data_IF_019898949834
#
_entry.id   IF_019898949834
#
_cell.length_a   1.000
_cell.length_b   1.000
_cell.length_c   1.000
_cell.angle_alpha   90.00
_cell.angle_beta   90.00
_cell.angle_gamma   90.00
#
_symmetry.space_group_name_H-M   'P 1'
#
loop_
_entity.id
_entity.type
_entity.pdbx_description
1 polymer ?
#
# COMPACT_ATOMS: atom_id res chain seq x y z
N UNK A 1 -11.71 -16.88 -0.81
CA UNK A 1 -11.78 -15.44 -1.39
C UNK A 1 -10.43 -14.95 -0.70
N UNK A 2 -10.23 -14.55 -1.78
CA UNK A 2 -9.05 -13.64 -1.15
C UNK A 2 -9.18 -12.15 -1.20
N UNK A 3 -9.26 -11.60 0.26
CA UNK A 3 -9.95 -10.31 0.15
C UNK A 3 -8.55 -9.03 -0.51
N UNK A 4 -9.07 -8.06 -1.01
CA UNK A 4 -8.17 -7.47 -2.19
C UNK A 4 -7.40 -6.44 -1.14
N UNK A 5 -6.75 -7.14 0.36
CA UNK A 5 -5.81 -6.09 1.08
C UNK A 5 -5.01 -5.24 0.61
N UNK A 6 -4.18 -3.90 0.77
CA UNK A 6 -2.99 -3.60 0.39
C UNK A 6 -1.66 -4.38 0.75
N UNK A 7 -1.77 -4.65 -0.44
CA UNK A 7 0.29 -5.28 -0.53
C UNK A 7 0.98 -4.38 -0.17
N UNK A 8 2.23 -4.50 0.66
CA UNK A 8 2.73 -3.50 1.49
C UNK A 8 4.28 -3.42 0.73
N UNK A 9 4.86 -3.06 0.10
CA UNK A 9 6.49 -3.51 -0.01
C UNK A 9 7.54 -2.74 0.92
N UNK A 10 8.03 -3.75 1.81
CA UNK A 10 8.90 -2.83 3.16
C UNK A 10 10.51 -2.53 1.80
N UNK A 11 10.59 -1.62 2.09
CA UNK A 11 11.82 -0.89 1.39
C UNK A 11 13.03 -0.23 2.09
N UNK A 12 13.87 -0.41 1.94
CA UNK A 12 15.42 0.39 2.39
C UNK A 12 15.95 1.91 1.19
N UNK A 13 16.50 2.62 1.89
CA UNK A 13 17.11 3.49 1.43
C UNK A 13 18.24 3.80 1.95
N UNK A 14 19.30 3.92 0.88
CA UNK A 14 20.52 3.72 2.17
C UNK A 14 21.55 3.04 1.29
N UNK A 15 23.05 2.68 2.07
CA UNK A 15 23.48 1.38 1.76
C UNK A 15 23.47 0.31 2.70
N UNK A 16 23.26 -1.10 2.37
CA UNK A 16 24.03 -1.89 3.39
C UNK A 16 22.05 -2.30 3.26
N UNK A 17 21.24 -2.66 2.51
CA UNK A 17 19.89 -2.68 2.43
C UNK A 17 19.27 -3.32 3.09
N UNK A 18 19.38 -2.88 4.89
CA UNK A 18 18.70 -2.93 5.84
C UNK A 18 17.81 -4.44 6.14
N UNK A 19 18.63 -5.37 5.58
CA UNK A 19 17.14 -7.15 5.33
C UNK A 19 16.71 -7.16 6.85
N UNK A 20 17.55 -7.10 7.57
CA UNK A 20 17.21 -7.76 8.84
C UNK A 20 15.91 -6.83 9.61
N UNK A 21 16.11 -5.50 9.28
CA UNK A 21 15.16 -4.28 9.76
C UNK A 21 13.78 -4.64 8.43
N UNK A 22 14.42 -4.73 7.13
CA UNK A 22 12.58 -5.17 6.47
C UNK A 22 12.50 -6.54 6.89
N UNK A 23 13.06 -7.63 7.04
CA UNK A 23 12.10 -8.59 7.46
C UNK A 23 11.63 -8.42 8.79
N UNK A 24 12.10 -7.97 9.91
CA UNK A 24 11.61 -7.90 10.88
C UNK A 24 10.00 -7.13 10.90
N UNK A 25 9.87 -6.09 10.05
CA UNK A 25 8.82 -5.21 9.81
C UNK A 25 7.83 -6.17 9.09
N UNK A 26 8.40 -6.83 8.21
CA UNK A 26 7.32 -7.91 7.47
C UNK A 26 6.59 -8.81 7.97
N UNK A 27 7.55 -9.17 9.25
CA UNK A 27 6.78 -9.87 10.33
C UNK A 27 5.85 -9.63 11.42
N UNK A 28 6.30 -8.20 11.68
CA UNK A 28 5.22 -7.66 12.44
C UNK A 28 4.09 -6.94 11.75
N UNK A 29 4.15 -6.76 10.33
CA UNK A 29 2.99 -6.53 9.47
C UNK A 29 1.76 -7.65 9.36
N UNK A 30 2.63 -8.70 9.11
CA UNK A 30 2.32 -10.12 8.92
C UNK A 30 1.16 -10.61 10.61
N UNK A 31 2.35 -10.49 11.15
CA UNK A 31 1.20 -10.84 13.00
C UNK A 31 0.02 -9.55 12.93
N UNK A 32 0.04 -8.26 12.73
CA UNK A 32 -1.58 -7.27 12.68
C UNK A 32 -2.20 -7.75 11.15
N UNK A 33 -2.27 -8.71 10.89
CA UNK A 33 -3.25 -9.31 9.57
C UNK A 33 -2.76 -8.20 8.24
N UNK A 34 -1.23 -7.62 8.29
CA UNK A 34 -1.22 -6.41 6.46
C UNK A 34 -0.03 -7.54 5.96
N UNK A 35 -0.87 -7.55 4.61
CA UNK A 35 0.28 -8.31 3.49
C UNK A 35 1.41 -7.44 3.47
N UNK A 36 2.24 -8.01 3.71
CA UNK A 36 3.41 -7.40 3.38
C UNK A 36 4.38 -7.96 2.79
N UNK A 37 5.59 -7.42 1.77
CA UNK A 37 6.86 -8.39 1.49
C UNK A 37 7.97 -7.22 1.54
N UNK A 38 9.18 -8.04 1.10
CA UNK A 38 10.30 -7.17 0.37
C UNK A 38 11.02 -7.59 -0.79
N UNK A 39 11.88 -6.89 -1.35
CA UNK A 39 12.55 -8.13 -2.73
C UNK A 39 13.58 -9.22 -1.84
N UNK A 40 14.04 -9.96 -2.62
CA UNK A 40 14.30 -11.17 -2.32
C UNK A 40 16.25 -10.87 -2.64
N UNK A 41 16.41 -10.12 -2.33
CA UNK A 41 17.83 -9.45 -2.32
C UNK A 41 18.60 -8.37 -1.27
N UNK A 42 19.52 -9.14 -0.64
CA UNK A 42 19.75 -8.09 0.37
C UNK A 42 20.30 -6.81 0.68
N UNK A 43 20.92 -6.45 -0.48
CA UNK A 43 20.88 -4.64 -0.42
C UNK A 43 20.55 -4.34 -2.10
N UNK A 44 19.37 -4.53 -2.32
CA UNK A 44 18.59 -3.59 -3.80
C UNK A 44 18.67 -2.09 -3.72
N UNK A 45 19.18 -2.10 -4.76
CA UNK A 45 19.11 -0.79 -5.14
C UNK A 45 17.43 0.01 -5.01
N UNK A 46 17.36 1.45 -4.48
CA UNK A 46 15.96 2.35 -4.23
C UNK A 46 15.47 1.68 -5.90
N UNK A 47 15.80 1.79 -7.26
CA UNK A 47 15.06 1.37 -8.11
C UNK A 47 14.46 0.36 -8.35
N UNK A 48 15.37 -0.99 -7.94
CA UNK A 48 15.21 -2.57 -8.13
C UNK A 48 13.54 -2.39 -7.49
N UNK A 49 13.62 -1.85 -6.16
CA UNK A 49 12.79 -1.75 -4.91
C UNK A 49 11.05 -1.09 -5.65
N UNK A 50 11.88 -0.17 -6.63
CA UNK A 50 10.41 0.58 -6.99
C UNK A 50 9.63 -0.33 -8.51
N UNK A 51 11.10 -1.18 -9.11
CA UNK A 51 10.21 -1.89 -10.53
C UNK A 51 9.96 -3.12 -9.91
N UNK A 52 10.36 -3.57 -8.69
CA UNK A 52 9.60 -4.86 -7.81
C UNK A 52 8.03 -4.55 -7.50
N UNK A 53 7.97 -3.50 -6.76
CA UNK A 53 6.74 -3.48 -6.77
C UNK A 53 5.77 -2.79 -8.08
N UNK A 54 6.31 -2.74 -8.80
CA UNK A 54 5.43 -1.97 -10.00
C UNK A 54 4.99 -3.48 -10.97
N UNK A 55 6.39 -4.35 -10.99
CA UNK A 55 5.99 -5.71 -11.36
C UNK A 55 4.93 -6.87 -10.50
N UNK A 56 4.80 -6.52 -9.50
CA UNK A 56 4.02 -7.18 -8.30
C UNK A 56 2.89 -6.43 -7.85
N UNK A 57 2.37 -5.07 -8.87
CA UNK A 57 0.83 -4.92 -8.44
C UNK A 57 1.20 -4.12 -7.22
N UNK A 58 2.29 -4.08 -6.51
CA UNK A 58 2.25 -3.21 -5.27
C UNK A 58 2.19 -1.71 -5.34
N UNK A 59 1.24 -0.98 -4.51
CA UNK A 59 0.60 0.58 -4.93
C UNK A 59 1.59 0.87 -3.44
N UNK A 60 1.91 0.31 -2.01
CA UNK A 60 2.31 1.33 -1.20
C UNK A 60 3.88 0.58 -0.99
N UNK A 61 4.11 1.38 -0.40
CA UNK A 61 5.85 1.48 0.20
C UNK A 61 6.02 2.24 1.48
N UNK A 62 6.40 0.89 2.37
CA UNK A 62 6.90 1.58 3.30
C UNK A 62 8.84 1.53 3.40
N UNK A 63 9.13 2.93 2.79
CA UNK A 63 10.95 3.31 3.26
C UNK A 63 11.54 3.05 4.09
N UNK A 64 12.45 2.16 4.96
CA UNK A 64 13.18 2.69 5.93
C UNK A 64 14.37 3.11 5.67
N UNK A 65 15.27 3.97 6.33
CA UNK A 65 16.40 4.25 6.19
C UNK A 65 16.88 4.12 7.79
N UNK A 66 19.03 3.79 7.89
CA UNK A 66 19.08 3.33 9.17
C UNK A 66 18.96 4.80 9.80
N UNK A 67 19.09 6.11 9.82
CA UNK A 67 18.75 7.48 10.22
C UNK A 67 17.25 7.52 10.86
N UNK A 68 16.05 6.85 10.06
CA UNK A 68 14.81 6.67 10.39
C UNK A 68 15.12 5.73 11.27
N UNK A 69 15.47 4.49 11.58
CA UNK A 69 15.89 3.64 12.81
C UNK A 69 16.44 3.98 14.06
N UNK A 70 17.11 4.53 13.90
CA UNK A 70 18.83 4.54 14.77
C UNK A 70 18.76 6.35 15.44
N UNK A 71 18.10 7.11 14.45
CA UNK A 71 17.88 9.03 14.96
C UNK A 71 16.34 9.27 15.25
N UNK A 72 15.76 8.98 14.38
CA UNK A 72 14.62 9.53 14.32
C UNK A 72 13.17 8.99 14.85
N UNK A 73 13.04 7.69 14.08
CA UNK A 73 12.25 6.86 15.14
C UNK A 73 11.02 6.96 14.04
N UNK A 74 11.41 7.59 12.85
CA UNK A 74 10.55 7.86 11.87
C UNK A 74 10.36 6.86 10.47
N UNK A 75 9.67 6.28 9.85
CA UNK A 75 9.54 5.84 8.46
C UNK A 75 8.56 6.18 7.84
N UNK A 76 8.69 6.12 6.18
CA UNK A 76 8.30 6.61 5.24
C UNK A 76 7.23 5.79 4.78
N UNK A 77 5.35 6.58 4.42
CA UNK A 77 4.97 5.80 3.93
C UNK A 77 4.26 6.40 2.15
N UNK A 78 4.84 5.71 1.30
CA UNK A 78 4.49 6.13 -0.01
C UNK A 78 3.57 5.31 -0.57
N UNK A 79 2.17 5.99 -1.22
CA UNK A 79 1.50 5.41 -2.24
C UNK A 79 1.31 6.01 -3.71
N UNK A 80 1.58 5.16 -4.08
CA UNK A 80 1.59 5.38 -6.05
C UNK A 80 0.82 6.38 -6.84
N UNK A 81 -0.80 5.61 -6.42
CA UNK A 81 -1.96 5.99 -7.17
C UNK A 81 -2.30 7.65 -6.01
N UNK A 82 -1.79 7.27 -5.38
CA UNK A 82 -2.55 8.31 -4.28
C UNK A 82 -1.31 9.58 -4.48
N UNK A 83 -0.59 9.71 -4.81
CA UNK A 83 0.35 9.95 -5.00
C UNK A 83 0.86 10.70 -3.83
N UNK A 84 0.66 10.70 -3.02
CA UNK A 84 1.11 10.94 -1.61
C UNK A 84 2.03 10.26 -0.53
N UNK A 85 2.67 10.43 0.13
CA UNK A 85 3.59 10.42 1.12
C UNK A 85 3.83 11.03 2.80
N UNK A 86 3.88 10.01 3.32
CA UNK A 86 4.05 10.25 4.87
C UNK A 86 5.36 9.99 5.62
N UNK A 87 6.07 10.91 6.63
CA UNK A 87 6.58 10.25 7.80
C UNK A 87 5.58 9.94 8.98
N UNK A 88 5.94 8.64 9.31
CA UNK A 88 5.13 7.77 10.47
C UNK A 88 5.97 7.65 11.17
N UNK A 89 5.89 8.03 12.71
CA UNK A 89 6.31 7.19 13.81
C UNK A 89 6.47 5.33 13.84
N UNK A 90 7.83 4.81 13.98
CA UNK A 90 7.76 3.40 13.92
C UNK A 90 6.72 3.00 14.80
N UNK A 91 6.41 3.09 15.77
CA UNK A 91 5.44 2.69 16.70
C UNK A 91 4.03 2.78 15.73
N UNK A 92 4.04 3.55 15.31
CA UNK A 92 2.29 3.76 14.73
C UNK A 92 2.08 3.23 13.66
N UNK A 93 3.34 2.70 12.82
CA UNK A 93 2.96 2.28 11.38
C UNK A 93 1.94 1.17 11.25
N UNK A 94 1.78 0.47 12.24
CA UNK A 94 0.74 -0.75 11.85
C UNK A 94 -0.65 -0.11 12.06
N UNK A 95 -1.24 0.73 12.94
CA UNK A 95 -2.24 1.28 13.19
C UNK A 95 -2.65 2.30 12.13
N UNK A 96 -1.26 3.31 11.75
CA UNK A 96 -1.24 4.13 10.37
C UNK A 96 -1.72 3.35 9.11
N UNK A 97 -1.27 2.17 8.87
CA UNK A 97 -1.55 1.31 7.65
C UNK A 97 -2.77 0.78 7.87
N UNK A 98 -3.54 0.36 8.81
CA UNK A 98 -4.73 -0.55 8.92
C UNK A 98 -5.58 0.58 8.94
N UNK A 99 -5.47 1.86 9.38
CA UNK A 99 -6.50 3.08 9.17
C UNK A 99 -6.27 3.44 7.41
N UNK A 100 -5.49 3.63 6.52
CA UNK A 100 -5.24 3.36 5.40
C UNK A 100 -5.97 2.70 4.86
N UNK A 101 -5.61 1.39 4.97
CA UNK A 101 -6.60 0.36 4.23
C UNK A 101 -8.22 0.29 4.54
N UNK A 102 -8.93 0.66 5.71
CA UNK A 102 -10.23 0.71 6.05
C UNK A 102 -10.33 2.03 5.45
N UNK A 103 -9.97 2.46 5.26
CA UNK A 103 -10.22 4.00 4.12
C UNK A 103 -10.28 3.45 3.06
N UNK A 104 -9.83 3.59 2.32
CA UNK A 104 -9.79 2.87 0.84
C UNK A 104 -10.78 1.86 0.43
N UNK A 105 -10.88 0.93 1.77
CA UNK A 105 -11.76 0.09 1.62
C UNK A 105 -13.86 0.53 2.05
N UNK A 106 -13.58 1.65 2.26
CA UNK A 106 -14.64 2.51 2.68
C UNK A 106 -15.01 3.08 0.77
N UNK A 107 -14.36 3.72 0.10
CA UNK A 107 -14.66 4.45 -1.25
C UNK A 107 -14.84 3.45 -2.02
N UNK A 108 -15.21 1.56 -1.79
CA UNK A 108 -15.56 1.03 -2.79
C UNK A 108 -16.89 1.37 -3.58
N UNK A 109 -18.01 1.87 -2.67
CA UNK A 109 -19.20 2.00 -2.57
C UNK A 109 -19.66 3.26 -3.61
N UNK A 110 -18.45 4.05 -3.90
CA UNK A 110 -18.94 5.53 -5.27
C UNK A 110 -19.72 4.44 -6.39
N UNK A 111 -19.07 3.20 -6.82
CA UNK A 111 -19.11 2.29 -7.70
C UNK A 111 -20.40 1.70 -8.33
N UNK A 112 -20.93 1.27 -7.68
CA UNK A 112 -22.28 0.36 -7.73
C UNK A 112 -23.88 0.43 -8.10
N UNK A 113 -23.71 1.97 -7.86
CA UNK A 113 -25.56 2.20 -8.06
C UNK A 113 -25.73 3.04 -9.51
N UNK A 114 -24.87 2.84 -10.31
CA UNK A 114 -25.41 3.76 -11.87
C UNK A 114 -25.45 2.79 -13.12
N UNK A 115 -25.64 1.74 -13.25
CA UNK A 115 -25.98 1.10 -13.82
C UNK A 115 -27.34 -0.14 -14.20
N UNK A 116 -27.75 0.39 -13.25
CA UNK A 116 -28.94 -0.50 -13.48
C UNK A 116 -30.66 0.75 -12.87
N UNK A 117 -30.38 1.37 -13.78
CA UNK A 117 -32.27 1.54 -14.59
C UNK A 117 -32.05 2.91 -15.12
N UNK A 118 -31.92 2.43 -16.18
CA UNK A 118 -32.98 3.57 -17.55
C UNK A 118 -32.48 2.46 -18.71
N UNK A 119 -32.12 0.98 -18.99
CA UNK A 119 -32.84 0.20 -20.00
C UNK A 119 -33.73 -0.28 -20.32
N UNK A 120 -34.94 0.56 -19.41
CA UNK A 120 -36.56 0.34 -19.39
C UNK A 120 -37.69 1.41 -19.29
N UNK A 121 -36.93 2.32 -19.36
CA UNK A 121 -38.12 3.95 -20.01
C UNK A 121 -37.81 4.87 -20.99
N UNK A 122 -37.71 4.61 -22.13
CA UNK A 122 -38.07 5.13 -22.91
C UNK A 122 -37.69 4.97 -24.64
N UNK A 123 -38.15 3.55 -24.45
CA UNK A 123 -38.77 2.92 -25.88
C UNK A 123 -39.92 2.68 -26.31
N UNK A 124 -40.27 3.83 -25.61
CA UNK A 124 -42.56 4.39 -25.37
C UNK A 124 -42.34 5.90 -25.48
N UNK A 125 -41.91 6.69 -26.53
CA UNK A 125 -42.20 7.79 -26.96
C UNK A 125 -41.35 7.59 -28.72
N UNK A 126 -41.64 6.85 -29.76
CA UNK A 126 -41.77 6.90 -30.63
C UNK A 126 -43.12 6.59 -30.39
N UNK A 127 -44.02 7.18 -30.87
CA UNK A 127 -45.45 7.32 -31.90
C UNK A 127 -46.06 8.26 -30.94
N UNK A 128 -46.19 9.02 -31.67
CA UNK A 128 -47.42 10.47 -32.44
C UNK A 128 -46.14 12.08 -32.48
#
# INVERSE_FOLDING_TARGET
>A
MIEPGINVLVCSRGGGGLLEARMEFVAELWQANIRAQFVPHPDPSLKEQYEYASEHDIKCLLIITEAGLSQTDLVKVRHFELKKDKEVPREEIVKFLTDAISTQFRDHTIWKTMYITSFFFSLLLVEV
#
